data_IF_929716167022
#
_entry.id   IF_929716167022
#
_cell.length_a   1.000
_cell.length_b   1.000
_cell.length_c   1.000
_cell.angle_alpha   90.00
_cell.angle_beta   90.00
_cell.angle_gamma   90.00
#
_symmetry.space_group_name_H-M   'P 1'
#
loop_
_entity.id
_entity.type
_entity.pdbx_description
1 polymer ?
#
# COMPACT_ATOMS: atom_id res chain seq x y z
N UNK A 1 -4.84 4.35 -4.55
CA UNK A 1 -6.05 2.56 -3.95
C UNK A 1 -6.53 3.71 -2.89
N UNK A 2 -7.91 3.14 -2.74
CA UNK A 2 -8.72 3.08 -1.96
C UNK A 2 -8.75 3.21 -0.14
N UNK A 3 -8.81 3.99 0.26
CA UNK A 3 -8.94 3.97 1.85
C UNK A 3 -9.53 2.50 2.75
N UNK A 4 -8.99 2.33 3.94
CA UNK A 4 -9.67 1.58 4.62
C UNK A 4 -11.13 2.04 5.08
N UNK A 5 -12.56 1.33 5.47
CA UNK A 5 -13.28 2.05 5.92
C UNK A 5 -13.56 2.14 7.15
N UNK A 6 -13.44 3.16 8.12
CA UNK A 6 -13.74 3.75 9.35
C UNK A 6 -13.92 2.51 10.29
N UNK A 7 -15.02 1.77 9.96
CA UNK A 7 -14.73 0.55 10.68
C UNK A 7 -13.96 -0.80 11.13
N UNK A 8 -12.95 -0.96 10.14
CA UNK A 8 -12.06 -1.25 9.70
C UNK A 8 -10.99 -1.05 10.23
N UNK A 9 -10.43 0.45 10.64
CA UNK A 9 -9.47 1.11 11.33
C UNK A 9 -9.75 0.82 12.73
N UNK A 10 -8.92 0.47 13.89
CA UNK A 10 -8.56 0.24 15.06
C UNK A 10 -8.07 1.43 15.64
N UNK A 11 -8.26 1.19 17.08
CA UNK A 11 -7.24 3.04 17.51
C UNK A 11 -6.59 1.88 18.66
N UNK A 12 -5.56 2.20 18.85
CA UNK A 12 -4.65 1.56 20.92
C UNK A 12 -3.82 2.88 20.87
N UNK A 13 -3.41 2.88 22.38
CA UNK A 13 -2.04 3.73 23.16
C UNK A 13 -1.15 3.27 22.35
N UNK A 14 0.07 4.44 22.03
CA UNK A 14 1.27 4.27 21.44
C UNK A 14 1.99 5.32 22.36
N UNK A 15 3.40 5.31 21.79
CA UNK A 15 3.94 6.08 23.09
C UNK A 15 3.67 7.68 22.86
N UNK A 16 4.23 7.67 24.52
CA UNK A 16 3.82 9.26 24.45
C UNK A 16 2.15 9.41 24.99
N UNK A 17 1.19 8.14 24.55
CA UNK A 17 0.13 8.50 25.01
C UNK A 17 -0.96 9.31 23.92
N UNK A 18 -0.15 8.87 22.98
CA UNK A 18 -0.77 9.25 21.20
C UNK A 18 -1.84 7.96 21.18
N UNK A 19 -2.65 7.92 20.26
CA UNK A 19 -3.67 7.20 19.83
C UNK A 19 -3.15 7.10 18.35
N UNK A 20 -2.64 5.88 18.13
CA UNK A 20 -2.10 5.21 16.18
C UNK A 20 -3.68 4.81 16.19
N UNK A 21 -3.80 4.35 14.65
CA UNK A 21 -4.88 4.10 14.29
C UNK A 21 -3.98 2.65 13.22
N UNK A 22 -4.85 1.48 13.12
CA UNK A 22 -4.16 0.76 12.58
C UNK A 22 -5.67 -0.50 12.36
N UNK A 23 -4.89 -1.48 10.81
CA UNK A 23 -5.95 -2.34 10.59
C UNK A 23 -5.18 -3.47 11.16
N UNK A 24 -6.37 -4.63 11.47
CA UNK A 24 -5.49 -6.30 11.54
C UNK A 24 -5.25 -6.92 10.53
N UNK A 25 -4.44 -8.07 10.42
CA UNK A 25 -3.86 -8.60 9.56
C UNK A 25 -4.77 -9.21 8.61
N UNK A 26 -5.48 -10.06 9.19
CA UNK A 26 -7.37 -10.39 8.65
C UNK A 26 -7.62 -9.33 7.50
N UNK A 27 -8.04 -8.23 8.23
CA UNK A 27 -8.51 -7.01 7.15
C UNK A 27 -7.75 -7.27 5.96
N UNK A 28 -6.36 -6.85 6.52
CA UNK A 28 -5.52 -6.29 4.94
C UNK A 28 -5.79 -7.88 4.05
N UNK A 29 -5.98 -9.00 4.78
CA UNK A 29 -6.31 -10.41 3.75
C UNK A 29 -7.17 -10.50 2.86
N UNK A 30 -8.64 -9.63 3.71
CA UNK A 30 -9.65 -9.77 3.38
C UNK A 30 -10.18 -8.15 1.79
N UNK A 31 -9.23 -7.80 2.03
CA UNK A 31 -8.60 -6.85 1.26
C UNK A 31 -8.22 -7.13 -0.32
N UNK A 32 -7.10 -7.66 0.09
CA UNK A 32 -6.56 -8.32 -0.94
C UNK A 32 -7.10 -9.62 -1.59
N UNK A 33 -7.75 -10.05 -0.79
CA UNK A 33 -9.16 -11.25 -1.81
C UNK A 33 -9.68 -10.22 -2.49
N UNK A 34 -10.48 -9.17 -1.91
CA UNK A 34 -11.56 -8.78 -2.79
C UNK A 34 -10.81 -7.77 -3.93
N UNK A 35 -9.71 -6.99 -3.77
CA UNK A 35 -8.91 -6.33 -4.56
C UNK A 35 -8.37 -6.84 -5.94
N UNK A 36 -7.80 -8.23 -5.42
CA UNK A 36 -7.23 -8.79 -6.37
C UNK A 36 -7.80 -10.48 -6.95
N UNK A 37 -8.21 -11.04 -5.88
CA UNK A 37 -8.24 -12.34 -5.78
C UNK A 37 -7.59 -13.22 -4.94
N UNK A 38 -7.96 -14.33 -4.32
CA UNK A 38 -7.38 -14.95 -3.36
C UNK A 38 -5.72 -15.92 -3.74
N UNK A 39 -5.87 -16.29 -5.13
CA UNK A 39 -5.03 -16.95 -5.80
C UNK A 39 -4.25 -15.87 -6.62
N UNK A 40 -4.13 -14.58 -6.79
CA UNK A 40 -3.41 -13.92 -6.99
C UNK A 40 -2.80 -12.98 -5.71
N UNK A 41 -2.47 -13.70 -4.81
CA UNK A 41 -1.36 -12.84 -3.42
C UNK A 41 -0.64 -13.96 -2.90
N UNK A 42 0.39 -13.99 -2.49
CA UNK A 42 1.44 -15.03 -1.62
C UNK A 42 2.08 -13.93 -1.01
N UNK A 43 2.44 -14.54 0.37
CA UNK A 43 3.38 -14.02 1.33
C UNK A 43 4.79 -15.18 1.44
N UNK A 44 5.68 -15.00 1.85
CA UNK A 44 6.81 -15.51 2.04
C UNK A 44 7.74 -14.80 3.37
N UNK A 45 7.72 -15.60 3.79
CA UNK A 45 8.61 -15.18 5.59
C UNK A 45 10.24 -15.27 5.62
N UNK A 46 10.92 -14.44 6.07
CA UNK A 46 12.57 -14.72 6.35
C UNK A 46 12.48 -14.31 7.61
N UNK A 47 14.12 -14.56 7.96
CA UNK A 47 14.66 -13.71 8.94
C UNK A 47 15.76 -12.55 8.27
N UNK A 48 15.87 -11.24 8.72
CA UNK A 48 16.89 -10.61 8.37
C UNK A 48 17.30 -9.74 9.59
N UNK A 49 18.40 -9.53 9.77
CA UNK A 49 18.95 -9.41 11.24
C UNK A 49 18.20 -9.56 12.51
N UNK A 50 17.58 -10.46 12.41
CA UNK A 50 16.94 -10.94 13.64
C UNK A 50 15.38 -10.63 14.20
N UNK A 51 15.02 -9.90 12.76
CA UNK A 51 13.62 -9.70 12.56
C UNK A 51 12.61 -10.61 11.49
N UNK A 52 11.64 -10.45 12.02
CA UNK A 52 10.48 -11.50 10.68
C UNK A 52 10.52 -10.81 9.52
N UNK A 53 10.87 -10.99 8.07
CA UNK A 53 10.63 -10.23 7.00
C UNK A 53 9.48 -10.68 6.27
N UNK A 54 8.52 -10.60 5.72
CA UNK A 54 7.58 -10.40 5.15
C UNK A 54 7.52 -10.02 3.75
N UNK A 55 8.00 -10.60 2.64
CA UNK A 55 7.51 -10.50 1.01
C UNK A 55 6.30 -10.79 0.83
N UNK A 56 5.80 -10.07 0.49
CA UNK A 56 4.15 -9.95 0.02
C UNK A 56 4.14 -10.13 -1.75
N UNK A 57 3.76 -10.82 -2.17
CA UNK A 57 3.71 -11.04 -3.84
C UNK A 57 2.02 -10.66 -3.93
N UNK A 58 1.70 -9.57 -5.45
CA UNK A 58 0.58 -9.48 -5.53
C UNK A 58 0.76 -10.08 -7.51
N UNK A 59 -0.40 -10.46 -7.83
CA UNK A 59 0.30 -10.69 -8.96
C UNK A 59 -0.77 -9.35 -9.81
N UNK A 60 0.12 -9.05 -10.53
CA UNK A 60 -0.45 -7.12 -11.01
C UNK A 60 0.00 -7.78 -13.04
N UNK A 61 -1.06 -7.26 -13.89
CA UNK A 61 -1.16 -7.63 -14.93
C UNK A 61 -0.30 -8.65 -15.51
N UNK A 62 -0.47 -10.30 -14.85
CA UNK A 62 -0.18 -11.78 -15.13
C UNK A 62 1.15 -11.29 -14.25
N UNK A 63 1.81 -10.63 -14.05
CA UNK A 63 2.99 -10.62 -13.13
C UNK A 63 3.38 -10.46 -11.90
N UNK A 64 4.13 -11.33 -11.13
CA UNK A 64 4.24 -11.12 -10.13
C UNK A 64 5.35 -10.30 -9.13
N UNK A 65 4.64 -9.41 -8.77
CA UNK A 65 5.39 -7.87 -7.89
C UNK A 65 5.31 -8.29 -6.53
N UNK A 66 6.71 -8.19 -6.02
CA UNK A 66 7.03 -8.49 -4.77
C UNK A 66 7.45 -7.30 -3.65
N UNK A 67 7.11 -6.87 -2.46
CA UNK A 67 7.40 -5.73 -1.94
C UNK A 67 7.77 -6.34 -0.58
N UNK A 68 8.67 -6.02 0.22
CA UNK A 68 9.30 -6.74 1.50
C UNK A 68 9.02 -5.70 2.76
N UNK A 69 9.03 -6.03 3.88
CA UNK A 69 9.39 -5.25 4.96
C UNK A 69 9.27 -6.16 5.90
N UNK A 70 10.10 -5.19 7.33
CA UNK A 70 10.45 -6.11 8.54
C UNK A 70 9.27 -5.69 9.52
N UNK A 71 9.61 -6.53 10.35
CA UNK A 71 8.93 -6.37 11.63
C UNK A 71 9.63 -5.67 12.47
N UNK A 72 8.49 -4.47 12.95
CA UNK A 72 9.29 -3.85 14.32
C UNK A 72 9.97 -4.38 15.33
N UNK A 73 10.63 -3.37 15.88
CA UNK A 73 11.58 -4.55 17.44
C UNK A 73 10.76 -4.15 18.42
N UNK A 74 9.45 -3.63 18.54
CA UNK A 74 8.59 -3.57 19.58
C UNK A 74 7.70 -4.70 20.01
N UNK A 75 7.72 -5.67 18.82
CA UNK A 75 6.77 -6.75 19.46
C UNK A 75 6.67 -7.43 20.63
N UNK A 76 5.88 -6.96 21.61
CA UNK A 76 5.69 -7.39 23.18
C UNK A 76 5.13 -8.82 22.86
N UNK A 77 4.42 -9.33 22.05
CA UNK A 77 3.99 -10.51 21.81
C UNK A 77 4.72 -11.39 21.30
N UNK A 78 5.92 -11.14 20.87
CA UNK A 78 6.72 -12.36 20.83
C UNK A 78 6.93 -12.63 18.92
N UNK A 79 6.77 -13.84 19.21
CA UNK A 79 6.76 -14.34 17.30
C UNK A 79 5.54 -13.88 16.21
N UNK A 80 4.73 -14.45 17.22
CA UNK A 80 2.94 -14.25 17.00
C UNK A 80 2.50 -12.28 16.02
N UNK A 81 2.74 -11.64 17.12
CA UNK A 81 2.92 -10.28 16.54
C UNK A 81 4.41 -9.41 15.11
N UNK A 82 5.10 -10.47 15.45
CA UNK A 82 6.06 -10.73 14.12
C UNK A 82 6.11 -10.44 13.05
N UNK A 83 5.03 -12.11 12.12
CA UNK A 83 4.52 -12.08 11.55
C UNK A 83 3.27 -10.72 11.07
N UNK A 84 2.49 -10.87 12.13
CA UNK A 84 1.24 -10.02 11.56
C UNK A 84 1.57 -8.34 11.25
N UNK A 85 2.53 -7.69 11.62
CA UNK A 85 3.22 -6.23 11.47
C UNK A 85 3.90 -6.49 10.60
N UNK A 86 4.63 -7.39 10.11
CA UNK A 86 5.72 -7.55 8.67
C UNK A 86 4.81 -7.54 7.44
N UNK A 87 4.13 -8.43 7.71
CA UNK A 87 3.10 -8.37 6.48
C UNK A 87 2.38 -7.22 6.25
N UNK A 88 1.17 -6.65 7.55
CA UNK A 88 1.16 -5.12 7.18
C UNK A 88 1.87 -4.17 6.84
N UNK A 89 2.92 -4.11 7.19
CA UNK A 89 4.28 -3.34 6.77
C UNK A 89 4.53 -3.34 5.36
N UNK A 90 4.50 -5.17 5.31
CA UNK A 90 4.54 -5.07 3.21
C UNK A 90 3.23 -4.55 2.19
N UNK A 91 2.35 -4.34 3.35
CA UNK A 91 1.35 -4.11 2.14
C UNK A 91 0.47 -2.25 2.14
N UNK A 92 1.74 -2.05 3.23
CA UNK A 92 2.02 -0.17 3.00
C UNK A 92 2.80 -0.05 1.04
N UNK A 93 3.67 -0.55 1.44
CA UNK A 93 4.68 -0.58 0.02
C UNK A 93 3.76 -0.84 -0.85
N UNK A 94 2.84 -1.49 -1.49
CA UNK A 94 1.60 -1.46 -2.25
C UNK A 94 0.21 -0.44 -2.32
N UNK A 95 0.52 0.24 -0.61
CA UNK A 95 -0.22 1.83 -0.77
C UNK A 95 -1.38 0.74 0.48
N UNK A 96 -1.79 -0.58 0.72
CA UNK A 96 -2.70 -0.83 1.79
C UNK A 96 -2.36 -0.15 3.12
N UNK A 97 -3.43 0.65 3.55
CA UNK A 97 -3.59 1.24 4.79
C UNK A 97 -2.65 2.44 4.94
N UNK A 98 -1.36 2.70 3.94
CA UNK A 98 -1.01 3.86 4.19
C UNK A 98 -1.33 5.15 4.55
N UNK A 99 -2.38 5.49 4.58
CA UNK A 99 -3.40 6.70 4.87
C UNK A 99 -3.18 6.63 6.60
N UNK A 100 -2.95 5.63 7.06
CA UNK A 100 -2.75 5.85 8.42
C UNK A 100 -1.51 5.82 9.28
N UNK A 101 -0.83 6.49 8.65
CA UNK A 101 0.78 6.86 8.35
C UNK A 101 0.66 8.94 8.04
N UNK A 102 0.56 9.42 9.33
CA UNK A 102 0.81 11.30 9.10
C UNK A 102 1.88 11.52 8.03
N UNK A 103 2.95 11.07 8.27
CA UNK A 103 4.37 11.24 7.15
C UNK A 103 4.09 10.79 6.10
N UNK A 104 3.61 9.81 5.70
CA UNK A 104 3.08 9.47 4.62
C UNK A 104 2.57 10.74 3.60
N UNK A 105 0.92 10.72 4.41
CA UNK A 105 0.56 11.86 3.87
C UNK A 105 0.93 13.23 3.27
N UNK A 106 1.90 13.50 4.49
CA UNK A 106 2.61 15.04 4.16
C UNK A 106 3.48 14.93 2.96
N UNK A 107 4.08 13.78 3.01
CA UNK A 107 5.03 13.31 2.09
C UNK A 107 4.22 13.10 0.03
N UNK A 108 3.29 12.61 0.70
CA UNK A 108 2.38 12.77 -1.07
C UNK A 108 2.08 13.83 -1.42
N UNK A 109 1.40 15.10 -0.39
CA UNK A 109 0.98 16.61 -0.45
C UNK A 109 1.95 16.92 -0.90
N UNK A 110 3.33 17.13 -0.40
CA UNK A 110 4.30 17.79 -0.80
C UNK A 110 5.01 17.29 -2.00
N UNK A 111 4.99 15.88 -2.84
CA UNK A 111 5.42 15.47 -3.97
C UNK A 111 4.05 16.28 -4.97
N UNK A 112 2.96 15.64 -4.77
CA UNK A 112 2.05 16.59 -5.48
C UNK A 112 1.88 18.08 -5.88
N UNK A 113 2.45 18.96 -4.84
CA UNK A 113 2.35 20.37 -5.00
C UNK A 113 3.73 20.06 -5.99
N UNK A 114 4.81 19.75 -5.78
CA UNK A 114 5.93 19.64 -7.05
C UNK A 114 5.64 18.90 -8.23
N UNK A 115 4.70 18.55 -8.06
CA UNK A 115 4.57 18.01 -9.71
C UNK A 115 3.74 19.13 -10.18
N UNK A 116 2.57 19.46 -9.70
CA UNK A 116 2.00 20.95 -9.84
C UNK A 116 2.42 21.55 -10.59
N UNK A 117 3.95 22.08 -9.75
CA UNK A 117 4.72 23.20 -10.24
C UNK A 117 5.48 22.74 -11.04
N UNK A 118 6.17 21.43 -11.67
CA UNK A 118 7.30 20.74 -12.46
C UNK A 118 6.31 20.89 -13.89
N UNK A 119 5.04 20.24 -13.84
CA UNK A 119 4.41 20.50 -15.20
C UNK A 119 4.27 21.57 -15.73
N UNK A 120 5.44 21.72 -17.56
CA UNK A 120 4.67 22.24 -18.39
C UNK A 120 3.49 22.85 -18.75
N UNK A 121 2.62 21.64 -18.76
CA UNK A 121 0.89 21.32 -19.29
C UNK A 121 0.32 22.05 -18.28
N UNK A 122 -1.04 22.73 -18.65
CA UNK A 122 -1.93 23.37 -17.60
C UNK A 122 -2.67 21.66 -17.60
N UNK A 123 -3.70 21.80 -16.58
CA UNK A 123 -4.67 20.53 -15.79
C UNK A 123 -5.33 19.91 -17.64
N UNK A 124 -5.67 21.23 -18.01
CA UNK A 124 -6.75 20.84 -19.14
C UNK A 124 -5.86 20.22 -20.23
N UNK A 125 -4.92 20.71 -20.70
CA UNK A 125 -3.74 20.04 -21.34
C UNK A 125 -3.46 18.70 -21.01
N UNK A 126 -3.22 18.33 -19.91
CA UNK A 126 -2.80 17.26 -19.11
C UNK A 126 -4.02 16.02 -19.59
N UNK A 127 -5.32 16.59 -19.52
CA UNK A 127 -6.59 16.14 -19.51
C UNK A 127 -6.52 15.34 -21.27
N UNK A 128 -6.39 16.70 -21.75
CA UNK A 128 -6.67 16.37 -23.13
C UNK A 128 -5.28 15.53 -23.86
N UNK A 129 -4.33 15.32 -23.43
CA UNK A 129 -3.34 14.55 -23.41
C UNK A 129 -3.48 13.00 -23.39
N UNK A 130 -4.20 12.82 -21.86
CA UNK A 130 -4.54 11.67 -21.53
C UNK A 130 -5.73 10.60 -22.45
N UNK A 131 -6.99 11.71 -22.76
CA UNK A 131 -7.80 11.60 -23.87
C UNK A 131 -7.68 11.45 -24.82
N UNK A 132 -6.37 12.13 -25.94
CA UNK A 132 -5.97 11.57 -26.89
C UNK A 132 -5.11 10.21 -26.72
N UNK A 133 -4.78 9.87 -25.34
CA UNK A 133 -3.60 8.20 -25.61
C UNK A 133 -4.51 7.52 -25.54
N UNK A 134 -5.72 7.61 -24.82
CA UNK A 134 -6.75 6.45 -24.55
C UNK A 134 -7.54 6.07 -25.92
N UNK A 135 -8.01 7.17 -26.76
CA UNK A 135 -8.35 6.96 -27.80
C UNK A 135 -7.51 6.30 -29.00
N UNK A 136 -6.23 6.31 -28.84
CA UNK A 136 -5.22 5.85 -29.88
C UNK A 136 -4.81 4.42 -29.25
N UNK A 137 -5.15 4.46 -27.89
CA UNK A 137 -4.48 2.96 -27.96
C UNK A 137 -6.54 2.37 -28.00
N UNK A 138 -8.02 2.54 -27.81
CA UNK A 138 -9.06 1.99 -28.08
C UNK A 138 -8.86 1.34 -29.35
N UNK A 139 -8.33 2.37 -30.51
CA UNK A 139 -8.21 1.58 -31.94
C UNK A 139 -6.76 0.96 -32.47
N UNK A 140 -6.25 0.89 -31.75
CA UNK A 140 -5.07 -0.19 -31.42
C UNK A 140 -5.54 -1.96 -31.43
N UNK A 141 -6.65 -1.92 -30.18
CA UNK A 141 -7.65 -2.94 -29.99
C UNK A 141 -8.61 -3.40 -31.11
N UNK A 142 -8.90 -2.69 -32.02
CA UNK A 142 -10.14 -2.90 -32.69
C UNK A 142 -9.23 -3.38 -34.05
N UNK A 143 -7.98 -3.84 -34.42
CA UNK A 143 -7.36 -4.01 -35.57
C UNK A 143 -6.70 -5.07 -35.42
#
# INVERSE_FOLDING_TARGET
MKPFPKKAVKQRKGPGGKSLSYITARALMERLDRDVGPANWQTRYNEVAGKVCCELGIKIRGEWVWKSDGAGETSIEGEKGGFSDAFKRAGVHFGYARELYPDALQARKALREDQATASPYTEAEERDMFEAELKRDAKRLDQ
#
